data_IF_111273253697
#
_entry.id   IF_111273253697
#
_cell.length_a   1.000
_cell.length_b   1.000
_cell.length_c   1.000
_cell.angle_alpha   90.00
_cell.angle_beta   90.00
_cell.angle_gamma   90.00
#
_symmetry.space_group_name_H-M   'P 1'
#
loop_
_entity.id
_entity.type
_entity.pdbx_description
1 polymer ?
#
# COMPACT_ATOMS: atom_id res chain seq x y z
N UNK A 1 -11.61 -4.78 13.01
CA UNK A 1 -10.66 -5.07 11.98
C UNK A 1 -11.56 -4.59 10.56
N UNK A 2 -11.30 -3.92 9.27
CA UNK A 2 -11.82 -3.82 8.13
C UNK A 2 -11.66 -4.91 7.54
N UNK A 3 -12.54 -4.98 6.58
CA UNK A 3 -12.31 -6.10 5.59
C UNK A 3 -11.22 -5.78 4.48
N UNK A 4 -10.25 -6.74 4.52
CA UNK A 4 -9.72 -7.21 3.76
C UNK A 4 -9.24 -8.16 2.85
N UNK A 5 -8.13 -9.02 3.10
CA UNK A 5 -8.28 -10.27 2.28
C UNK A 5 -9.11 -11.33 1.97
N UNK A 6 -9.91 -11.14 3.25
CA UNK A 6 -11.20 -12.34 3.82
C UNK A 6 -12.15 -11.66 2.73
N UNK A 7 -12.70 -10.06 2.16
CA UNK A 7 -13.27 -9.72 1.09
C UNK A 7 -13.04 -10.56 0.28
N UNK A 8 -11.84 -10.78 -0.36
CA UNK A 8 -11.47 -11.01 -1.45
C UNK A 8 -11.30 -12.00 -2.25
N UNK A 9 -11.02 -13.53 -0.70
CA UNK A 9 -11.12 -15.07 -0.64
C UNK A 9 -12.21 -15.08 -0.89
N UNK A 10 -13.62 -14.31 0.19
CA UNK A 10 -15.03 -14.81 -0.56
C UNK A 10 -15.17 -14.26 -1.11
N UNK A 11 -15.24 -12.79 -1.88
CA UNK A 11 -16.25 -12.46 -2.72
C UNK A 11 -16.04 -12.29 -4.35
N UNK A 12 -14.38 -11.88 -4.12
CA UNK A 12 -13.45 -12.78 -5.89
C UNK A 12 -12.98 -13.85 -6.09
N UNK A 13 -13.34 -14.61 -5.15
CA UNK A 13 -12.75 -16.51 -5.46
C UNK A 13 -11.54 -16.42 -5.77
N UNK A 14 -10.37 -15.52 -5.40
CA UNK A 14 -9.05 -15.28 -5.38
C UNK A 14 -8.03 -16.23 -4.41
N UNK A 15 -7.37 -16.89 -5.00
CA UNK A 15 -5.76 -17.02 -4.13
C UNK A 15 -4.91 -15.86 -4.22
N UNK A 16 -4.38 -16.23 -2.55
CA UNK A 16 -3.14 -14.89 -2.49
C UNK A 16 -2.43 -15.61 -2.10
N UNK A 17 -1.14 -14.53 -2.46
CA UNK A 17 0.14 -15.10 -1.37
C UNK A 17 -0.10 -14.11 -0.16
N UNK A 18 1.01 -14.29 0.59
CA UNK A 18 1.25 -13.96 1.94
C UNK A 18 1.53 -11.96 1.60
N UNK A 19 1.63 -11.88 1.10
CA UNK A 19 1.87 -10.45 0.61
C UNK A 19 0.71 -9.96 -0.31
N UNK A 20 -0.10 -10.75 -0.99
CA UNK A 20 -1.14 -10.43 -1.56
C UNK A 20 -2.13 -10.01 -0.46
N UNK A 21 -2.39 -10.77 0.74
CA UNK A 21 -2.87 -10.70 2.10
C UNK A 21 -2.80 -9.21 2.92
N UNK A 22 -0.96 -9.06 3.39
CA UNK A 22 -0.98 -7.96 3.66
C UNK A 22 -1.36 -7.04 2.86
N UNK A 23 -0.96 -6.64 1.84
CA UNK A 23 -1.75 -5.76 0.47
C UNK A 23 -3.06 -5.27 0.98
N UNK A 24 -3.52 -6.35 1.02
CA UNK A 24 -5.15 -6.36 0.83
C UNK A 24 -5.72 -6.22 2.26
N UNK A 25 -5.11 -6.26 2.96
CA UNK A 25 -5.45 -6.19 4.40
C UNK A 25 -4.83 -4.38 4.66
N UNK A 26 -3.67 -4.07 4.21
CA UNK A 26 -3.59 -2.18 3.98
C UNK A 26 -4.67 -1.95 3.46
N UNK A 27 -4.73 -1.62 2.06
CA UNK A 27 -5.58 -0.94 1.43
C UNK A 27 -6.76 -1.44 2.17
N UNK A 28 -7.32 -2.63 3.15
CA UNK A 28 -8.73 -2.66 4.15
C UNK A 28 -8.76 -1.24 4.90
N UNK A 29 -7.46 -1.45 5.38
CA UNK A 29 -7.31 -0.21 6.58
C UNK A 29 -7.28 0.79 6.22
N UNK A 30 -6.19 1.29 4.86
CA UNK A 30 -6.33 2.64 4.37
C UNK A 30 -7.65 3.28 4.11
N UNK A 31 -8.71 2.40 2.97
CA UNK A 31 -9.87 2.73 2.83
C UNK A 31 -11.25 2.03 3.75
N UNK A 32 -11.09 1.66 4.59
CA UNK A 32 -12.06 1.43 5.76
C UNK A 32 -12.76 0.56 5.47
N UNK A 33 -12.27 -0.59 4.66
CA UNK A 33 -12.70 -1.91 4.07
C UNK A 33 -12.10 -1.57 2.47
N UNK A 34 -12.21 -2.97 2.34
CA UNK A 34 -11.35 -2.82 1.01
C UNK A 34 -12.97 -3.29 -0.41
N UNK A 35 -13.65 -3.64 0.22
CA UNK A 35 -14.83 -3.26 -0.96
C UNK A 35 -15.01 -1.70 -1.24
N UNK A 36 -14.65 -0.98 -0.44
CA UNK A 36 -14.96 0.61 -0.67
C UNK A 36 -14.03 0.68 -2.08
N UNK A 37 -13.18 0.06 -2.63
CA UNK A 37 -12.47 -0.23 -3.79
C UNK A 37 -13.31 -0.19 -5.10
N UNK A 38 -12.30 0.03 -6.44
CA UNK A 38 -13.47 -0.27 -7.50
C UNK A 38 -13.16 -2.17 -7.88
N UNK A 39 -14.26 -2.65 -7.50
CA UNK A 39 -14.02 -3.88 -8.03
C UNK A 39 -13.37 -4.57 -8.79
N UNK A 40 -14.02 -3.85 -10.28
CA UNK A 40 -12.91 -4.20 -11.49
C UNK A 40 -11.77 -4.01 -11.23
N UNK A 41 -11.17 -2.93 -10.30
CA UNK A 41 -9.71 -2.92 -10.63
C UNK A 41 -9.20 -4.03 -9.35
N UNK A 42 -9.85 -4.42 -8.39
CA UNK A 42 -9.21 -5.48 -7.58
C UNK A 42 -9.42 -6.85 -8.09
N UNK A 43 -10.53 -6.80 -9.13
CA UNK A 43 -10.20 -8.60 -9.81
C UNK A 43 -9.37 -8.11 -10.69
N UNK A 44 -8.73 -7.51 -11.13
CA UNK A 44 -7.68 -7.53 -12.00
C UNK A 44 -6.27 -7.88 -11.27
N UNK A 45 -6.20 -7.32 -10.32
CA UNK A 45 -5.03 -7.42 -9.59
C UNK A 45 -4.58 -8.96 -9.43
N UNK A 46 -2.88 -9.43 -9.43
CA UNK A 46 -2.82 -10.51 -9.22
C UNK A 46 -2.48 -10.71 -7.65
N UNK A 47 -3.45 -11.49 -7.36
CA UNK A 47 -3.43 -11.32 -5.72
C UNK A 47 -2.43 -12.56 -5.25
N UNK A 48 -1.50 -13.65 -6.05
CA UNK A 48 -1.22 -14.78 -5.91
C UNK A 48 -0.05 -14.53 -6.16
N UNK A 49 0.81 -13.45 -6.63
CA UNK A 49 2.43 -12.88 -6.86
C UNK A 49 2.82 -12.49 -5.53
N UNK A 50 3.74 -12.92 -5.37
CA UNK A 50 4.86 -13.27 -4.01
C UNK A 50 5.65 -12.07 -4.14
N UNK A 51 5.94 -11.79 -4.96
CA UNK A 51 6.84 -10.49 -5.43
C UNK A 51 6.96 -8.96 -5.33
N UNK A 52 5.08 -8.84 -6.02
CA UNK A 52 5.16 -7.49 -5.73
C UNK A 52 3.47 -7.77 -6.25
N UNK A 53 2.58 -6.32 -5.67
CA UNK A 53 1.17 -6.38 -5.94
C UNK A 53 0.88 -5.10 -7.12
N UNK A 54 0.45 -5.31 -8.20
CA UNK A 54 0.13 -4.07 -8.76
C UNK A 54 -1.81 -3.49 -8.60
N UNK A 55 -1.51 -2.50 -8.22
CA UNK A 55 -3.23 -1.83 -7.93
C UNK A 55 -3.36 -0.84 -8.67
N UNK A 56 -4.32 -0.79 -9.77
CA UNK A 56 -4.47 0.88 -10.51
C UNK A 56 -5.56 0.81 -9.26
N UNK A 57 -5.60 2.49 -9.29
CA UNK A 57 -6.24 3.25 -8.52
C UNK A 57 -7.01 4.57 -9.43
N UNK A 58 -8.34 5.02 -9.09
CA UNK A 58 -8.78 5.61 -9.76
C UNK A 58 -9.41 6.78 -9.12
N UNK A 59 -9.04 6.99 -8.25
CA UNK A 59 -9.48 7.93 -7.42
C UNK A 59 -8.35 9.16 -6.90
N UNK A 60 -8.58 10.20 -6.50
CA UNK A 60 -7.18 10.82 -5.64
C UNK A 60 -6.92 10.36 -4.41
N UNK A 61 -5.47 10.94 -3.82
CA UNK A 61 -5.08 10.78 -2.78
C UNK A 61 -4.85 12.11 -2.03
N UNK A 62 -5.44 12.30 -0.51
CA UNK A 62 -4.87 13.45 0.27
C UNK A 62 -4.45 12.93 1.58
N UNK A 63 -4.12 14.11 1.92
CA UNK A 63 -2.77 14.09 3.34
C UNK A 63 -3.45 14.72 4.54
N UNK A 64 -4.80 15.33 3.98
CA UNK A 64 -5.81 15.42 5.28
C UNK A 64 -7.22 15.49 5.24
N UNK A 65 -7.66 15.56 4.04
CA UNK A 65 -9.38 15.86 3.51
C UNK A 65 -9.23 14.31 3.28
N UNK A 66 -9.98 13.26 4.10
CA UNK A 66 -10.57 11.74 4.50
C UNK A 66 -8.47 11.73 4.11
N UNK A 67 -7.90 11.34 4.38
CA UNK A 67 -6.18 11.74 4.89
C UNK A 67 -5.73 9.92 4.23
N UNK A 68 -6.37 9.46 3.36
CA UNK A 68 -6.02 8.22 3.01
C UNK A 68 -4.73 8.35 2.09
N UNK A 69 -3.78 8.82 1.48
CA UNK A 69 -2.17 9.05 1.33
C UNK A 69 -1.69 9.20 3.04
N UNK A 70 -2.04 9.56 4.09
CA UNK A 70 -1.27 9.85 5.53
C UNK A 70 -1.39 8.45 5.78
N UNK A 71 -2.57 7.56 5.73
CA UNK A 71 -3.17 7.03 6.08
C UNK A 71 -2.05 5.82 5.44
N UNK A 72 -2.01 5.58 4.25
CA UNK A 72 -1.25 4.46 3.38
C UNK A 72 -0.15 4.73 3.86
N UNK A 73 0.39 6.00 3.82
CA UNK A 73 1.96 5.91 4.56
C UNK A 73 2.17 5.31 6.33
N UNK A 74 1.58 5.93 6.86
CA UNK A 74 1.63 5.25 8.05
C UNK A 74 1.83 3.84 8.57
N UNK A 75 0.65 3.08 7.32
CA UNK A 75 0.51 1.32 7.60
C UNK A 75 1.10 0.64 7.02
N UNK A 76 1.75 1.59 5.42
CA UNK A 76 2.69 0.85 4.74
C UNK A 76 4.07 0.68 5.63
N UNK A 77 4.09 1.81 6.45
CA UNK A 77 5.48 1.52 7.21
C UNK A 77 5.49 0.77 8.69
N UNK A 78 4.27 0.67 9.17
CA UNK A 78 4.13 -0.20 10.17
C UNK A 78 4.22 -1.70 9.57
N UNK A 79 3.87 -2.02 8.36
CA UNK A 79 3.69 -3.67 7.61
C UNK A 79 5.32 -3.82 7.37
N UNK A 80 5.77 -2.93 7.05
CA UNK A 80 7.18 -3.10 6.50
C UNK A 80 6.78 -3.21 4.61
N UNK A 81 5.82 -2.85 4.20
CA UNK A 81 5.47 -2.32 2.73
C UNK A 81 6.46 -1.52 2.34
N UNK A 82 6.90 -1.20 0.93
CA UNK A 82 7.06 -0.24 0.39
C UNK A 82 6.05 0.07 -0.83
N UNK A 83 5.81 1.31 -1.11
CA UNK A 83 4.88 1.71 -1.69
C UNK A 83 5.13 2.26 -3.17
N UNK A 84 5.20 2.53 -4.30
CA UNK A 84 5.34 3.43 -5.27
C UNK A 84 3.75 4.06 -5.93
N UNK A 85 3.62 5.03 -5.96
CA UNK A 85 2.57 5.99 -6.53
C UNK A 85 3.10 6.31 -8.21
N UNK A 86 2.67 5.84 -9.27
CA UNK A 86 3.30 6.17 -10.46
C UNK A 86 1.90 6.53 -11.58
N UNK A 87 2.28 7.43 -12.59
CA UNK A 87 0.79 7.84 -13.43
C UNK A 87 0.61 6.39 -14.34
N UNK A 88 -0.23 5.91 -14.54
CA UNK A 88 -0.49 4.99 -15.84
C UNK A 88 -1.58 5.00 -16.36
N UNK A 89 -2.19 6.47 -16.80
CA UNK A 89 -3.18 6.88 -17.88
C UNK A 89 -3.74 8.29 -17.00
N UNK A 90 -4.67 8.86 -17.84
CA UNK A 90 -5.66 9.80 -17.21
C UNK A 90 -6.33 9.83 -16.58
N UNK A 91 -6.14 10.41 -15.24
CA UNK A 91 -7.29 10.13 -14.13
C UNK A 91 -7.20 8.38 -13.10
N UNK A 92 -5.56 7.40 -13.61
CA UNK A 92 -4.89 6.50 -13.20
C UNK A 92 -4.02 6.56 -12.59
N UNK A 93 -3.94 6.30 -11.23
CA UNK A 93 -2.46 5.82 -10.77
C UNK A 93 -2.75 4.48 -10.74
N UNK A 94 -0.94 3.77 -10.28
CA UNK A 94 -0.72 2.70 -10.52
C UNK A 94 -0.21 2.66 -9.05
N UNK A 95 -0.42 1.70 -7.92
CA UNK A 95 0.23 1.32 -7.14
C UNK A 95 1.04 -0.18 -6.71
N UNK A 96 2.26 0.19 -6.57
CA UNK A 96 3.15 -0.93 -6.48
C UNK A 96 3.45 -1.30 -5.50
N UNK A 97 3.27 -2.82 -4.93
CA UNK A 97 3.63 -2.92 -3.87
C UNK A 97 4.90 -4.19 -3.14
N UNK A 98 5.90 -3.23 -2.63
CA UNK A 98 6.69 -4.76 -1.85
C UNK A 98 6.97 -4.82 -0.97
N UNK A 99 7.34 -6.30 -0.15
CA UNK A 99 7.53 -6.85 0.93
C UNK A 99 8.88 -6.26 1.47
N UNK A 100 9.51 -5.45 2.32
CA UNK A 100 10.70 -5.29 2.95
C UNK A 100 10.68 -6.14 4.32
N UNK A 101 11.71 -6.37 4.49
CA UNK A 101 12.15 -7.92 5.24
C UNK A 101 12.49 -7.09 6.67
N UNK A 102 13.31 -5.94 6.83
CA UNK A 102 14.16 -5.30 7.98
C UNK A 102 13.51 -4.06 7.89
N UNK A 103 14.05 -3.58 9.43
CA UNK A 103 13.99 -2.05 9.21
C UNK A 103 15.02 -1.22 8.66
N UNK A 104 16.42 -1.99 8.69
CA UNK A 104 17.85 -1.53 8.58
C UNK A 104 18.22 -2.35 7.23
N UNK A 105 19.72 -1.52 6.67
CA UNK A 105 20.22 -2.35 5.68
C UNK A 105 19.84 -1.71 4.12
N UNK A 106 20.17 -2.27 2.83
CA UNK A 106 19.46 -1.91 1.70
C UNK A 106 18.60 -1.19 1.32
N UNK A 107 17.88 -0.06 0.72
CA UNK A 107 16.86 0.59 0.34
C UNK A 107 16.13 -0.83 -0.64
N UNK A 108 16.39 -2.15 -0.74
CA UNK A 108 15.66 -3.05 -1.48
C UNK A 108 14.76 -4.01 0.00
N UNK A 109 16.08 -4.19 0.18
CA UNK A 109 15.93 -4.70 1.97
C UNK A 109 15.02 -4.05 3.08
N UNK A 110 15.00 -2.81 3.32
CA UNK A 110 14.40 -2.27 4.71
C UNK A 110 13.46 -1.45 4.15
N UNK A 111 12.54 -1.26 5.22
CA UNK A 111 11.05 -0.10 5.40
C UNK A 111 11.62 0.67 6.73
N UNK A 112 12.22 1.76 6.85
CA UNK A 112 12.37 2.14 8.58
C UNK A 112 11.06 2.68 8.94
N UNK A 113 10.98 2.96 10.38
CA UNK A 113 9.38 3.63 10.54
C UNK A 113 8.92 4.61 10.23
N UNK A 114 7.63 5.10 10.25
CA UNK A 114 7.68 6.38 9.64
C UNK A 114 8.00 7.54 10.55
N UNK A 115 8.51 7.19 11.61
CA UNK A 115 9.19 7.97 12.63
C UNK A 115 10.55 8.51 12.60
N UNK A 116 11.24 7.69 12.40
CA UNK A 116 12.71 7.51 11.77
C UNK A 116 12.87 8.26 10.40
N UNK A 117 11.62 8.05 9.81
CA UNK A 117 12.02 8.67 7.87
C UNK A 117 11.55 10.13 8.01
N UNK A 118 10.65 10.13 9.21
CA UNK A 118 9.96 11.76 9.07
C UNK A 118 11.51 12.75 9.49
N UNK A 119 12.25 12.25 10.76
CA UNK A 119 13.59 12.62 11.17
C UNK A 119 14.70 12.59 10.02
N UNK A 120 14.35 11.81 9.15
CA UNK A 120 15.20 11.90 7.87
C UNK A 120 15.35 13.00 6.78
N UNK A 121 13.84 12.87 6.72
CA UNK A 121 13.74 13.85 5.91
C UNK A 121 13.77 15.31 6.28
N UNK A 122 13.55 15.65 7.43
CA UNK A 122 13.53 17.28 8.41
C UNK A 122 14.59 17.02 8.22
N UNK A 123 15.39 16.53 8.71
CA UNK A 123 17.28 16.02 8.87
C UNK A 123 17.91 16.84 7.49
N UNK A 124 17.66 16.41 6.07
CA UNK A 124 17.92 17.12 5.12
C UNK A 124 17.70 18.43 4.71
N UNK A 125 16.36 18.96 4.96
CA UNK A 125 16.18 20.67 5.02
C UNK A 125 17.16 21.42 5.87
N UNK A 126 17.66 20.87 6.72
CA UNK A 126 18.11 21.62 7.71
C UNK A 126 19.49 21.41 7.19
N UNK A 127 20.15 21.03 6.51
CA UNK A 127 21.48 20.90 6.12
C UNK A 127 21.92 21.67 4.79
N UNK A 128 21.02 22.60 4.64
CA UNK A 128 20.89 23.51 3.73
C UNK A 128 20.62 24.78 3.92
#
# INVERSE_FOLDING_TARGET
MYAGANWIKRSLKKEMSPLGEAVANLLGRVFRGIYHLNSSALNRVNWDDGYFIKFIFDRDLATVDFNSLTALIVYAHDEKIRVSIEGCGPRYMRMLFHQRESREGDNSERCPTIENHIEEIRSRDNAH
#
